data_IF_193880794497
#
_entry.id   IF_193880794497
#
_cell.length_a   1.000
_cell.length_b   1.000
_cell.length_c   1.000
_cell.angle_alpha   90.00
_cell.angle_beta   90.00
_cell.angle_gamma   90.00
#
_symmetry.space_group_name_H-M   'P 1'
#
loop_
_entity.id
_entity.type
_entity.pdbx_description
1 polymer ?
#
# COMPACT_ATOMS: atom_id res chain seq x y z
N UNK A 1 -63.61 44.65 35.81
CA UNK A 1 -62.31 44.47 36.66
C UNK A 1 -61.08 43.29 36.06
N UNK A 2 -60.44 44.06 35.66
CA UNK A 2 -59.77 42.44 34.70
C UNK A 2 -58.01 43.24 35.40
N UNK A 3 -57.52 42.28 35.84
CA UNK A 3 -55.81 42.50 36.43
C UNK A 3 -55.20 42.12 35.83
N UNK A 4 -54.11 43.32 35.10
CA UNK A 4 -52.77 42.69 34.39
C UNK A 4 -52.03 42.34 35.34
N UNK A 5 -51.59 41.00 34.54
CA UNK A 5 -50.37 40.32 35.24
C UNK A 5 -49.02 41.10 34.60
N UNK A 6 -47.72 41.08 35.10
CA UNK A 6 -46.65 41.89 34.84
C UNK A 6 -45.91 40.91 33.91
N UNK A 7 -45.70 40.92 33.17
CA UNK A 7 -44.73 39.89 32.40
C UNK A 7 -43.35 40.22 32.67
N UNK A 8 -42.58 39.73 33.27
CA UNK A 8 -41.47 39.64 33.90
C UNK A 8 -40.22 39.73 32.97
N UNK A 9 -39.52 40.51 31.98
CA UNK A 9 -38.75 40.48 30.87
C UNK A 9 -37.23 40.04 31.46
N UNK A 10 -37.32 37.98 31.78
CA UNK A 10 -35.83 37.73 31.95
C UNK A 10 -34.68 38.27 31.01
N UNK A 11 -34.11 39.11 31.45
CA UNK A 11 -32.78 39.66 30.58
C UNK A 11 -31.43 38.31 30.46
N UNK A 12 -31.47 38.33 28.99
CA UNK A 12 -30.36 36.89 28.57
C UNK A 12 -29.56 36.90 29.70
N UNK A 13 -29.29 35.87 30.33
CA UNK A 13 -27.89 35.51 31.20
C UNK A 13 -26.89 35.87 30.26
N UNK A 14 -25.79 36.22 31.16
CA UNK A 14 -24.25 36.11 30.63
C UNK A 14 -23.89 35.72 29.29
N UNK A 15 -23.55 36.23 28.01
CA UNK A 15 -22.49 35.21 27.26
C UNK A 15 -21.18 34.63 28.35
N UNK A 16 -21.82 33.33 28.25
CA UNK A 16 -20.49 32.58 28.69
C UNK A 16 -19.19 32.78 27.62
N UNK A 17 -18.68 32.96 28.33
CA UNK A 17 -16.91 33.36 27.34
C UNK A 17 -16.47 31.99 26.48
N UNK A 18 -15.97 32.10 25.37
CA UNK A 18 -15.39 30.92 24.80
C UNK A 18 -14.95 29.67 25.65
N UNK A 19 -15.09 28.28 25.46
CA UNK A 19 -14.47 27.55 26.45
C UNK A 19 -12.60 27.95 26.43
N UNK A 20 -12.25 28.06 27.55
CA UNK A 20 -10.96 27.56 27.75
C UNK A 20 -10.20 26.97 26.37
N UNK A 21 -9.29 27.66 25.57
CA UNK A 21 -8.26 26.99 24.85
C UNK A 21 -7.59 26.03 25.53
N UNK A 22 -7.91 25.18 25.19
CA UNK A 22 -6.71 23.71 26.05
C UNK A 22 -5.51 24.00 25.41
N UNK A 23 -4.73 24.86 27.09
CA UNK A 23 -3.28 24.92 26.94
C UNK A 23 -2.34 23.76 26.20
N UNK A 24 -1.90 24.76 24.73
CA UNK A 24 -1.18 23.68 24.72
C UNK A 24 -0.14 23.57 25.00
N UNK A 25 0.50 23.95 26.15
CA UNK A 25 1.66 23.42 26.97
C UNK A 25 1.60 22.07 27.82
N UNK A 26 0.92 21.76 27.22
CA UNK A 26 0.18 20.09 28.33
C UNK A 26 0.50 19.02 27.06
N UNK A 27 1.80 18.90 26.59
CA UNK A 27 2.15 18.36 25.60
C UNK A 27 3.30 17.75 26.22
N UNK A 28 2.48 16.91 26.90
CA UNK A 28 3.51 16.13 28.22
C UNK A 28 4.88 15.54 27.68
N UNK A 29 6.22 16.23 27.33
CA UNK A 29 7.65 16.04 27.21
C UNK A 29 7.65 14.54 27.48
N UNK A 30 7.13 13.41 26.57
CA UNK A 30 7.01 12.09 26.79
C UNK A 30 8.24 11.89 27.97
N UNK A 31 8.10 11.50 28.91
CA UNK A 31 9.31 10.73 29.70
C UNK A 31 10.52 9.68 29.35
N UNK A 32 11.36 9.96 29.47
CA UNK A 32 12.71 9.18 29.24
C UNK A 32 12.22 7.61 28.98
N UNK A 33 11.43 7.04 29.56
CA UNK A 33 11.57 5.77 30.05
C UNK A 33 10.72 5.25 28.40
N UNK A 34 9.55 5.82 27.96
CA UNK A 34 9.13 5.24 26.63
C UNK A 34 9.94 5.83 25.78
N UNK A 35 10.94 6.51 25.48
CA UNK A 35 11.97 6.53 24.54
C UNK A 35 13.41 5.11 24.60
N UNK A 36 13.57 5.27 25.83
CA UNK A 36 14.47 3.96 26.26
C UNK A 36 13.94 2.67 25.98
N UNK A 37 12.13 2.42 26.46
CA UNK A 37 12.10 1.22 25.73
C UNK A 37 11.24 1.09 23.49
N UNK A 38 11.06 2.34 23.37
CA UNK A 38 10.92 2.21 22.04
C UNK A 38 12.87 1.89 21.55
N UNK A 39 13.84 2.27 21.93
CA UNK A 39 15.04 1.97 21.21
C UNK A 39 15.52 1.15 21.70
N UNK A 40 15.04 0.44 22.76
CA UNK A 40 15.39 -1.48 22.77
C UNK A 40 14.83 -2.03 22.07
N UNK A 41 13.97 -1.83 21.98
CA UNK A 41 12.49 -2.57 20.99
C UNK A 41 13.33 -2.27 19.41
N UNK A 42 13.55 -1.23 19.03
CA UNK A 42 14.06 -0.88 17.63
C UNK A 42 15.56 -1.08 17.80
N UNK A 43 16.53 -1.65 18.46
CA UNK A 43 17.59 -1.64 18.60
C UNK A 43 17.32 -3.57 18.06
N UNK A 44 16.57 -4.29 19.20
CA UNK A 44 16.24 -5.43 18.59
C UNK A 44 15.79 -6.13 17.29
N UNK A 45 15.12 -5.01 16.98
CA UNK A 45 14.49 -5.60 15.53
C UNK A 45 15.07 -5.03 14.66
N UNK A 46 16.73 -4.24 14.73
CA UNK A 46 17.44 -4.41 13.83
C UNK A 46 18.78 -4.82 13.89
N UNK A 47 18.88 -6.01 15.07
CA UNK A 47 19.69 -7.43 15.17
C UNK A 47 19.95 -8.41 13.75
N UNK A 48 18.47 -8.66 13.08
CA UNK A 48 18.50 -9.29 11.90
C UNK A 48 18.96 -8.70 10.78
N UNK A 49 18.80 -7.50 10.64
CA UNK A 49 19.07 -6.29 9.47
C UNK A 49 20.59 -6.32 9.49
N UNK A 50 20.94 -5.89 10.49
CA UNK A 50 22.38 -5.57 10.47
C UNK A 50 23.20 -6.91 10.51
N UNK A 51 22.65 -8.21 11.36
CA UNK A 51 23.45 -9.45 11.10
C UNK A 51 23.60 -9.81 9.32
N UNK A 52 22.09 -9.55 8.44
CA UNK A 52 22.50 -9.96 7.51
C UNK A 52 23.88 -9.01 6.10
N UNK A 53 23.38 -7.76 6.62
CA UNK A 53 23.81 -6.49 6.23
C UNK A 53 25.86 -7.01 6.55
N UNK A 54 25.87 -7.05 7.62
CA UNK A 54 27.30 -7.81 7.94
C UNK A 54 27.98 -9.12 7.31
N UNK A 55 26.78 -9.90 7.14
CA UNK A 55 27.23 -11.39 6.27
C UNK A 55 27.02 -11.23 5.20
N UNK A 56 26.77 -10.18 4.21
CA UNK A 56 26.63 -10.03 3.24
C UNK A 56 27.99 -9.69 2.61
N UNK A 57 28.87 -9.18 3.75
CA UNK A 57 30.14 -8.82 3.76
C UNK A 57 31.42 -9.51 3.25
N UNK A 58 30.86 -10.55 4.51
CA UNK A 58 31.76 -11.81 4.92
C UNK A 58 32.04 -13.01 3.90
N UNK A 59 33.44 -13.64 3.70
CA UNK A 59 33.35 -14.60 3.11
C UNK A 59 33.05 -15.81 3.38
N UNK A 60 32.28 -16.70 2.44
CA UNK A 60 31.25 -17.73 2.73
C UNK A 60 31.76 -18.72 3.81
N UNK A 61 33.12 -18.87 3.80
CA UNK A 61 33.80 -19.99 4.97
C UNK A 61 33.72 -19.33 6.18
N UNK A 62 33.72 -18.15 6.41
CA UNK A 62 33.62 -17.66 7.92
C UNK A 62 32.00 -17.24 8.18
N UNK A 63 31.07 -17.43 6.98
CA UNK A 63 29.86 -17.18 7.35
C UNK A 63 29.65 -18.56 7.69
N UNK A 64 30.05 -19.62 7.15
CA UNK A 64 29.25 -21.14 7.60
C UNK A 64 29.70 -21.90 8.61
N UNK A 65 30.94 -20.92 9.63
CA UNK A 65 31.93 -21.47 10.68
C UNK A 65 31.73 -20.63 11.79
N UNK A 66 31.15 -19.26 11.43
CA UNK A 66 31.45 -18.08 12.74
C UNK A 66 30.04 -17.89 12.63
N UNK A 67 29.54 -16.78 13.23
CA UNK A 67 28.53 -16.12 13.59
C UNK A 67 28.71 -14.49 13.08
N UNK A 68 27.79 -13.70 12.79
CA UNK A 68 28.29 -12.44 12.36
C UNK A 68 28.50 -11.46 13.58
N UNK A 69 28.13 -11.83 14.71
CA UNK A 69 28.59 -10.83 16.06
C UNK A 69 30.17 -11.05 16.01
N UNK A 70 31.10 -12.08 15.67
CA UNK A 70 32.57 -12.32 15.54
C UNK A 70 33.32 -11.24 15.39
N UNK A 71 32.94 -10.58 14.36
CA UNK A 71 33.21 -9.36 12.91
C UNK A 71 33.57 -8.06 14.32
N UNK A 72 32.98 -8.05 15.64
CA UNK A 72 33.00 -6.83 16.47
C UNK A 72 34.19 -6.89 16.99
N UNK A 73 35.13 -8.38 17.49
CA UNK A 73 36.43 -8.92 17.85
C UNK A 73 37.62 -7.99 17.08
N UNK A 74 37.18 -8.31 15.28
CA UNK A 74 38.10 -8.44 14.11
C UNK A 74 37.38 -7.20 12.82
N UNK A 75 37.18 -6.22 13.75
CA UNK A 75 37.00 -5.17 12.64
C UNK A 75 37.84 -4.73 12.11
N UNK A 76 39.03 -4.51 11.91
CA UNK A 76 40.17 -3.94 11.18
C UNK A 76 40.84 -5.28 10.15
N UNK A 77 40.60 -6.39 10.78
CA UNK A 77 40.96 -7.44 9.89
C UNK A 77 40.38 -7.65 8.55
N UNK A 78 41.12 -7.24 7.60
CA UNK A 78 40.78 -7.67 6.17
C UNK A 78 40.19 -9.15 5.89
N UNK A 79 40.59 -10.16 6.27
CA UNK A 79 40.09 -11.22 6.06
C UNK A 79 38.67 -11.45 6.32
N UNK A 80 38.05 -10.54 7.05
CA UNK A 80 36.80 -10.47 7.79
C UNK A 80 35.36 -10.01 6.61
N UNK A 81 36.53 -9.41 5.53
CA UNK A 81 35.42 -8.35 4.39
C UNK A 81 35.48 -9.06 2.90
N UNK A 82 34.52 -8.79 2.21
CA UNK A 82 34.70 -8.86 0.96
C UNK A 82 33.88 -8.42 0.17
N UNK A 83 34.30 -8.27 -1.16
CA UNK A 83 32.68 -7.87 -2.02
C UNK A 83 32.83 -9.08 -2.94
N UNK A 84 33.09 -9.98 -2.30
CA UNK A 84 32.94 -11.49 -3.80
C UNK A 84 31.81 -11.53 -3.86
N UNK A 85 30.72 -11.66 -2.94
CA UNK A 85 29.53 -12.22 -2.74
C UNK A 85 28.33 -11.19 -3.86
N UNK A 86 28.81 -9.91 -3.84
CA UNK A 86 28.30 -9.28 -4.67
C UNK A 86 28.48 -9.07 -6.50
N UNK A 87 29.98 -9.64 -6.24
CA UNK A 87 30.54 -9.78 -7.80
C UNK A 87 29.91 -10.89 -8.30
N UNK A 88 29.57 -12.68 -7.01
CA UNK A 88 29.42 -13.59 -7.43
C UNK A 88 27.61 -13.41 -8.14
N UNK A 89 27.10 -12.48 -7.19
CA UNK A 89 25.48 -12.30 -7.41
C UNK A 89 24.95 -11.38 -8.94
N UNK A 90 26.23 -10.33 -9.33
CA UNK A 90 26.37 -9.96 -10.51
C UNK A 90 26.83 -10.58 -11.92
N UNK A 91 27.81 -11.71 -11.61
CA UNK A 91 28.72 -12.50 -12.33
C UNK A 91 27.02 -13.54 -12.94
N UNK A 92 26.50 -13.72 -12.16
CA UNK A 92 25.73 -15.14 -12.17
C UNK A 92 24.43 -14.68 -13.42
N UNK A 93 24.50 -15.09 -14.44
CA UNK A 93 23.46 -14.40 -15.66
C UNK A 93 22.49 -14.94 -15.27
N UNK A 94 22.01 -14.00 -15.40
CA UNK A 94 20.60 -13.47 -15.48
C UNK A 94 20.12 -12.72 -14.48
N UNK A 95 21.01 -12.32 -13.96
CA UNK A 95 20.72 -11.13 -12.15
C UNK A 95 20.16 -10.12 -12.56
N UNK A 96 20.74 -9.34 -13.50
CA UNK A 96 20.00 -8.03 -14.47
C UNK A 96 19.17 -8.41 -14.43
N UNK A 97 18.77 -9.19 -16.04
CA UNK A 97 17.63 -9.33 -16.55
C UNK A 97 16.29 -9.89 -14.87
N UNK A 98 16.82 -10.88 -14.42
CA UNK A 98 15.68 -10.88 -13.27
C UNK A 98 15.55 -9.27 -12.41
N UNK A 99 16.27 -8.59 -12.32
CA UNK A 99 16.02 -7.01 -11.38
C UNK A 99 15.08 -6.27 -12.10
N UNK A 100 15.40 -6.24 -14.04
CA UNK A 100 14.79 -5.40 -14.43
C UNK A 100 13.30 -5.65 -15.04
N UNK A 101 13.08 -7.22 -14.50
CA UNK A 101 11.90 -7.60 -14.92
C UNK A 101 10.99 -7.85 -13.94
N UNK A 102 11.56 -7.75 -12.49
CA UNK A 102 11.05 -7.22 -11.28
C UNK A 102 10.46 -5.58 -10.99
N UNK A 103 11.31 -4.85 -11.73
CA UNK A 103 11.06 -3.16 -11.65
C UNK A 103 9.63 -3.60 -13.16
N UNK A 104 9.95 -4.04 -13.96
CA UNK A 104 8.87 -4.57 -15.17
C UNK A 104 7.52 -5.03 -14.39
N UNK A 105 7.51 -6.10 -13.52
CA UNK A 105 6.63 -6.09 -12.65
C UNK A 105 5.44 -5.63 -11.82
N UNK A 106 6.49 -4.86 -10.88
CA UNK A 106 6.96 -4.11 -9.74
C UNK A 106 5.85 -2.47 -9.86
N UNK A 107 6.39 -2.07 -10.96
CA UNK A 107 5.89 -0.72 -11.33
C UNK A 107 4.79 -0.35 -11.85
N UNK A 108 4.01 -1.08 -12.68
CA UNK A 108 3.17 -1.34 -13.48
C UNK A 108 2.00 -1.95 -12.73
N UNK A 109 1.94 -2.99 -11.36
CA UNK A 109 1.43 -3.81 -10.59
C UNK A 109 1.13 -2.73 -9.17
N UNK A 110 2.06 -1.95 -9.51
CA UNK A 110 1.84 -0.65 -8.29
C UNK A 110 0.64 0.30 -8.78
N UNK A 111 1.41 1.33 -10.06
CA UNK A 111 0.27 2.10 -10.74
C UNK A 111 -0.43 2.17 -11.10
N UNK A 112 -1.29 0.69 -11.63
CA UNK A 112 -2.40 0.26 -12.19
C UNK A 112 -3.46 0.62 -10.99
N UNK A 113 -3.61 -0.17 -10.10
CA UNK A 113 -4.30 -0.56 -9.02
C UNK A 113 -4.52 1.20 -8.04
N UNK A 114 -3.35 1.57 -7.98
CA UNK A 114 -3.55 3.08 -7.74
C UNK A 114 -4.50 3.80 -7.92
N UNK A 115 -4.20 3.93 -9.78
CA UNK A 115 -4.76 4.67 -10.31
C UNK A 115 -6.08 4.47 -10.45
N UNK A 116 -6.59 2.57 -11.18
CA UNK A 116 -8.59 2.62 -10.84
C UNK A 116 -8.93 2.54 -9.55
N UNK A 117 -7.91 2.74 -8.13
CA UNK A 117 -8.28 2.65 -7.00
C UNK A 117 -8.66 4.66 -6.62
N UNK A 118 -8.14 5.19 -7.00
CA UNK A 118 -8.44 6.59 -6.96
C UNK A 118 -9.13 7.34 -7.50
N UNK A 119 -9.67 7.17 -8.95
CA UNK A 119 -11.14 7.24 -9.54
C UNK A 119 -12.06 6.49 -8.77
N UNK A 120 -12.16 5.62 -8.68
CA UNK A 120 -13.35 4.56 -7.65
C UNK A 120 -13.63 4.93 -6.27
N UNK A 121 -12.58 5.35 -5.24
CA UNK A 121 -12.71 6.06 -3.92
C UNK A 121 -12.95 7.59 -4.12
N UNK A 122 -12.67 7.91 -5.30
CA UNK A 122 -13.32 9.54 -5.32
C UNK A 122 -15.10 9.36 -5.91
N UNK A 123 -14.92 8.52 -6.58
CA UNK A 123 -16.71 8.05 -7.07
C UNK A 123 -17.47 7.81 -6.16
N UNK A 124 -16.73 6.89 -5.10
CA UNK A 124 -17.66 6.48 -3.75
C UNK A 124 -17.67 7.31 -2.64
N UNK A 125 -17.29 8.54 -3.02
CA UNK A 125 -16.42 9.90 -1.83
C UNK A 125 -17.73 10.75 -2.37
N UNK A 126 -17.85 11.09 -3.61
CA UNK A 126 -17.85 12.22 -3.90
C UNK A 126 -19.15 12.34 -4.91
N UNK A 127 -19.40 11.40 -5.59
CA UNK A 127 -20.22 10.96 -6.72
C UNK A 127 -21.75 10.69 -5.89
N UNK A 128 -22.49 11.30 -6.62
CA UNK A 128 -24.02 10.15 -6.66
C UNK A 128 -24.72 9.48 -7.25
N UNK A 129 -24.21 7.92 -7.07
CA UNK A 129 -25.20 7.21 -8.25
C UNK A 129 -25.95 6.05 -7.33
N UNK A 130 -26.82 5.39 -7.97
CA UNK A 130 -27.61 3.87 -7.74
C UNK A 130 -26.53 3.41 -7.40
N UNK A 131 -26.65 2.18 -6.55
CA UNK A 131 -26.17 1.17 -6.12
C UNK A 131 -24.36 1.59 -5.31
N UNK A 132 -23.86 2.37 -5.21
CA UNK A 132 -23.03 2.88 -4.57
C UNK A 132 -22.49 2.62 -3.00
N UNK A 133 -23.44 2.19 -2.02
CA UNK A 133 -22.90 1.70 -1.32
C UNK A 133 -23.01 0.18 -1.26
N UNK A 134 -23.85 -0.46 -1.96
CA UNK A 134 -23.75 -2.23 -2.59
C UNK A 134 -22.18 -2.22 -3.24
N UNK A 135 -21.83 -1.62 -4.64
CA UNK A 135 -20.68 -1.57 -4.94
C UNK A 135 -19.51 -1.61 -3.93
N UNK A 136 -19.39 -0.76 -3.40
CA UNK A 136 -18.81 -0.68 -2.25
C UNK A 136 -19.02 -1.66 -0.93
N UNK A 137 -19.79 -2.15 -0.59
CA UNK A 137 -19.50 -2.95 -0.25
C UNK A 137 -19.39 -4.57 -0.17
N UNK A 138 -19.00 -4.79 -1.66
CA UNK A 138 -19.15 -6.15 -2.68
C UNK A 138 -17.57 -5.65 -2.53
N UNK A 139 -16.74 -4.51 -2.95
CA UNK A 139 -15.52 -4.14 -3.16
C UNK A 139 -14.63 -4.59 -1.81
N UNK A 140 -15.04 -4.07 -0.75
CA UNK A 140 -14.92 -4.50 0.67
C UNK A 140 -15.15 -6.27 0.78
N UNK A 141 -15.95 -6.43 0.63
CA UNK A 141 -16.65 -8.18 0.58
C UNK A 141 -15.23 -8.87 -0.33
N UNK A 142 -14.95 -8.52 -1.27
CA UNK A 142 -13.47 -9.10 -1.97
C UNK A 142 -12.37 -9.24 -0.93
N UNK A 143 -12.33 -8.51 -0.17
CA UNK A 143 -10.96 -8.46 0.85
C UNK A 143 -11.09 -9.86 1.86
N UNK A 144 -12.21 -10.30 1.95
CA UNK A 144 -12.38 -11.63 2.30
C UNK A 144 -11.99 -12.74 2.22
N UNK A 145 -11.93 -12.86 0.73
CA UNK A 145 -11.51 -14.10 -0.29
C UNK A 145 -9.81 -14.52 0.25
N UNK A 146 -9.49 -15.47 0.36
CA UNK A 146 -8.29 -15.82 0.97
C UNK A 146 -7.54 -15.42 -0.63
N UNK A 147 -6.29 -14.80 -1.05
CA UNK A 147 -5.24 -14.98 -2.33
C UNK A 147 -4.91 -15.84 -2.42
N UNK A 148 -4.62 -17.35 -2.02
CA UNK A 148 -3.97 -18.23 -2.15
C UNK A 148 -5.58 -18.86 -2.69
N UNK A 149 -6.64 -19.01 -2.43
CA UNK A 149 -7.71 -19.95 -2.91
C UNK A 149 -8.02 -19.03 -4.59
N UNK A 150 -7.92 -17.77 -4.49
CA UNK A 150 -8.32 -17.27 -6.08
C UNK A 150 -6.98 -17.43 -6.68
N UNK A 151 -5.91 -17.84 -6.77
CA UNK A 151 -5.18 -18.22 -7.58
C UNK A 151 -5.75 -19.25 -8.51
N UNK A 152 -6.02 -19.90 -8.85
CA UNK A 152 -6.04 -21.70 -9.30
C UNK A 152 -7.32 -21.06 -10.19
N UNK A 153 -8.11 -20.26 -9.84
CA UNK A 153 -9.37 -20.07 -10.94
C UNK A 153 -9.00 -18.80 -11.72
N UNK A 154 -8.36 -17.93 -10.85
CA UNK A 154 -7.49 -16.72 -12.34
C UNK A 154 -6.66 -17.28 -12.94
N UNK A 155 -5.61 -17.85 -12.64
CA UNK A 155 -4.84 -18.93 -13.63
C UNK A 155 -5.95 -19.39 -14.17
N UNK A 156 -7.00 -20.79 -14.05
CA UNK A 156 -7.27 -20.93 -15.19
C UNK A 156 -8.39 -20.17 -16.49
N UNK A 157 -8.89 -18.65 -15.47
CA UNK A 157 -9.47 -17.81 -16.26
C UNK A 157 -8.86 -17.63 -17.29
N UNK A 158 -7.34 -17.51 -16.84
CA UNK A 158 -5.82 -17.07 -17.78
C UNK A 158 -5.81 -17.89 -19.05
N UNK A 159 -6.09 -19.25 -18.85
CA UNK A 159 -5.64 -20.05 -19.94
C UNK A 159 -6.66 -21.07 -20.97
N UNK A 160 -8.36 -20.50 -20.08
CA UNK A 160 -9.04 -21.70 -20.21
C UNK A 160 -10.44 -20.60 -20.88
N UNK A 161 -10.34 -19.31 -20.33
CA UNK A 161 -11.64 -18.43 -20.54
C UNK A 161 -12.54 -18.93 -19.19
N UNK A 162 -13.43 -18.36 -19.26
CA UNK A 162 -14.97 -19.11 -19.27
C UNK A 162 -16.15 -19.03 -19.65
N UNK A 163 -16.43 -20.24 -19.01
CA UNK A 163 -17.81 -20.60 -19.90
C UNK A 163 -19.29 -20.72 -18.69
N UNK A 164 -20.67 -20.05 -18.70
CA UNK A 164 -21.27 -20.56 -18.62
C UNK A 164 -22.46 -21.36 -19.08
N UNK A 165 -22.95 -22.20 -19.02
CA UNK A 165 -24.33 -22.54 -19.87
C UNK A 165 -23.98 -22.90 -20.94
N UNK A 166 -22.53 -22.93 -21.50
CA UNK A 166 -22.62 -23.41 -23.10
C UNK A 166 -22.19 -21.93 -23.71
N UNK A 167 -22.30 -20.84 -23.02
CA UNK A 167 -21.87 -19.32 -23.38
C UNK A 167 -20.54 -19.29 -22.94
N UNK A 168 -19.79 -18.93 -23.66
CA UNK A 168 -18.04 -18.28 -23.99
C UNK A 168 -18.45 -17.11 -23.40
N UNK A 169 -18.01 -16.54 -21.75
CA UNK A 169 -18.27 -15.02 -21.21
C UNK A 169 -16.74 -14.79 -21.18
N UNK A 170 -15.85 -15.65 -21.27
CA UNK A 170 -14.46 -14.62 -21.36
C UNK A 170 -13.40 -15.32 -22.36
N UNK A 171 -12.90 -14.94 -22.95
CA UNK A 171 -12.41 -15.46 -24.05
C UNK A 171 -11.05 -15.77 -23.21
N UNK A 172 -10.61 -16.85 -23.82
CA UNK A 172 -8.75 -17.60 -23.70
C UNK A 172 -7.97 -16.40 -24.20
N UNK A 173 -7.47 -15.82 -23.23
CA UNK A 173 -6.55 -14.33 -23.76
C UNK A 173 -4.59 -14.90 -23.53
N UNK A 174 -4.89 -16.00 -23.25
CA UNK A 174 -3.33 -17.24 -23.02
C UNK A 174 -2.63 -15.93 -22.13
N UNK A 175 -2.49 -15.65 -21.02
CA UNK A 175 -1.90 -14.58 -20.12
C UNK A 175 -0.76 -15.08 -19.63
N UNK A 176 -1.12 -16.70 -19.23
CA UNK A 176 0.24 -17.11 -18.55
C UNK A 176 1.06 -16.89 -18.76
N UNK A 177 2.03 -16.66 -18.05
CA UNK A 177 3.63 -16.52 -18.42
C UNK A 177 3.99 -14.94 -19.17
N UNK A 178 2.85 -14.47 -18.85
CA UNK A 178 3.10 -12.31 -19.50
C UNK A 178 3.22 -11.64 -18.69
N UNK A 179 3.75 -10.65 -18.72
CA UNK A 179 3.68 -9.44 -17.97
C UNK A 179 2.44 -9.04 -17.77
N UNK A 180 1.60 -8.77 -18.94
CA UNK A 180 -0.18 -8.29 -18.47
C UNK A 180 -0.57 -9.73 -18.00
N UNK A 181 -0.42 -10.93 -17.45
CA UNK A 181 -1.41 -11.62 -16.95
C UNK A 181 -0.89 -11.46 -15.25
N UNK A 182 0.46 -11.16 -14.95
CA UNK A 182 0.74 -10.80 -13.20
C UNK A 182 0.34 -9.25 -13.18
N UNK A 183 0.55 -8.25 -13.92
CA UNK A 183 -0.32 -7.05 -13.75
C UNK A 183 -1.79 -6.93 -13.14
N UNK A 184 -2.40 -7.80 -14.41
CA UNK A 184 -3.38 -7.92 -13.82
C UNK A 184 -4.17 -8.75 -12.96
N UNK A 185 -2.97 -9.88 -12.48
CA UNK A 185 -3.51 -10.37 -11.18
C UNK A 185 -2.87 -9.72 -10.00
N UNK A 186 -2.12 -9.29 -9.68
CA UNK A 186 -1.28 -8.10 -8.55
C UNK A 186 -2.51 -6.62 -8.28
N UNK A 187 -3.23 -6.24 -9.77
CA UNK A 187 -4.52 -5.20 -9.46
C UNK A 187 -5.73 -5.78 -9.23
N UNK A 188 -5.85 -7.03 -9.84
CA UNK A 188 -7.16 -7.61 -8.76
C UNK A 188 -6.84 -8.08 -7.34
N UNK A 189 -5.74 -8.42 -6.73
CA UNK A 189 -5.78 -8.65 -5.53
C UNK A 189 -5.42 -7.32 -4.93
N UNK A 190 -4.72 -6.40 -5.52
CA UNK A 190 -4.24 -4.84 -4.63
C UNK A 190 -5.71 -3.80 -4.58
N UNK A 191 -6.52 -3.94 -5.29
CA UNK A 191 -7.71 -2.92 -5.65
C UNK A 191 -8.39 -3.24 -4.88
N UNK A 192 -9.11 -3.87 -3.94
CA UNK A 192 -10.22 -4.02 -2.88
C UNK A 192 -9.40 -3.35 -1.69
N UNK A 193 -8.12 -3.40 -1.45
CA UNK A 193 -7.59 -2.53 -0.28
C UNK A 193 -7.59 -0.77 -0.54
N UNK A 194 -6.78 -0.92 -1.91
CA UNK A 194 -6.75 0.30 -2.62
C UNK A 194 -7.98 1.10 -2.72
N UNK A 195 -8.82 0.79 -3.24
CA UNK A 195 -10.52 1.66 -2.90
C UNK A 195 -10.73 2.09 -1.52
N UNK A 196 -10.76 0.92 -0.21
CA UNK A 196 -10.97 0.94 0.94
C UNK A 196 -10.38 1.79 1.61
N UNK A 197 -9.17 1.86 1.57
CA UNK A 197 -8.36 3.10 2.08
C UNK A 197 -8.03 4.31 1.20
N UNK A 198 -8.13 4.36 0.03
CA UNK A 198 -7.96 5.72 -0.89
C UNK A 198 -9.64 6.48 -0.64
N UNK A 199 -10.73 5.54 -0.68
CA UNK A 199 -11.94 6.49 -0.25
C UNK A 199 -12.11 6.59 1.01
N UNK A 200 -11.69 5.71 2.40
CA UNK A 200 -11.66 6.65 3.63
C UNK A 200 -10.44 8.22 3.71
N UNK A 201 -9.76 8.00 3.28
CA UNK A 201 -8.90 9.42 3.01
C UNK A 201 -9.65 9.99 2.19
N UNK A 202 -9.94 10.05 0.98
CA UNK A 202 -10.56 11.13 0.27
C UNK A 202 -12.06 11.15 0.80
N UNK A 203 -12.87 10.29 1.51
CA UNK A 203 -13.80 10.60 1.75
C UNK A 203 -13.56 11.81 3.57
N UNK A 204 -12.59 12.02 3.86
CA UNK A 204 -12.13 12.64 5.03
C UNK A 204 -11.85 14.04 4.36
N UNK A 205 -11.59 14.50 3.25
CA UNK A 205 -11.23 15.90 2.80
C UNK A 205 -12.63 16.84 3.21
N UNK A 206 -12.59 18.33 3.53
CA UNK A 206 -13.68 19.28 3.84
C UNK A 206 -14.36 19.27 2.98
N UNK A 207 -15.52 19.14 3.09
CA UNK A 207 -16.70 19.13 1.80
C UNK A 207 -16.67 20.24 1.48
N UNK A 208 -16.28 21.70 2.09
CA UNK A 208 -16.06 22.73 2.24
C UNK A 208 -15.26 23.41 0.46
N UNK A 209 -14.24 22.24 0.36
CA UNK A 209 -13.32 22.54 -0.62
C UNK A 209 -13.97 22.11 -1.77
N UNK A 210 -14.73 20.90 -2.10
CA UNK A 210 -15.53 20.52 -3.09
C UNK A 210 -16.30 21.47 -3.43
N UNK A 211 -17.51 21.74 -2.07
CA UNK A 211 -18.71 22.33 -2.42
C UNK A 211 -18.16 24.08 -3.27
N UNK A 212 -17.28 24.45 -3.02
CA UNK A 212 -16.70 25.93 -2.90
C UNK A 212 -16.53 25.45 -4.56
N UNK A 213 -15.59 24.05 -4.94
CA UNK A 213 -15.00 24.00 -6.49
C UNK A 213 -16.58 24.44 -7.38
N UNK A 214 -17.34 23.79 -7.23
CA UNK A 214 -18.59 23.03 -7.85
C UNK A 214 -19.63 24.39 -7.89
N UNK A 215 -19.05 25.18 -7.03
CA UNK A 215 -19.77 26.64 -6.88
C UNK A 215 -18.73 27.46 -8.19
N UNK A 216 -17.36 27.26 -8.24
CA UNK A 216 -16.99 28.18 -8.91
C UNK A 216 -17.07 27.13 -10.13
N UNK A 217 -18.17 26.60 -10.80
CA UNK A 217 -18.38 25.42 -11.96
C UNK A 217 -17.24 24.50 -12.45
N UNK A 218 -16.49 24.43 -11.11
CA UNK A 218 -15.80 23.23 -11.87
C UNK A 218 -16.13 21.89 -12.28
N UNK A 219 -16.31 21.19 -12.75
CA UNK A 219 -16.28 19.50 -13.42
C UNK A 219 -15.80 18.42 -12.19
N UNK A 220 -16.37 17.56 -12.15
CA UNK A 220 -15.50 16.86 -11.50
C UNK A 220 -14.31 15.90 -11.77
N UNK A 221 -13.76 16.08 -13.07
CA UNK A 221 -12.67 15.55 -13.99
C UNK A 221 -11.24 16.68 -12.92
N UNK A 222 -12.40 18.02 -13.08
CA UNK A 222 -11.15 19.56 -12.67
C UNK A 222 -11.20 18.99 -11.31
N UNK A 223 -12.45 18.72 -10.56
CA UNK A 223 -11.78 18.63 -9.18
C UNK A 223 -11.23 17.41 -8.27
N UNK A 224 -11.34 16.51 -9.43
CA UNK A 224 -10.14 15.01 -8.86
C UNK A 224 -8.95 15.74 -9.13
N UNK A 225 -8.87 15.97 -10.15
CA UNK A 225 -7.34 16.37 -10.63
C UNK A 225 -6.85 17.36 -10.07
N UNK A 226 -7.27 18.26 -10.05
CA UNK A 226 -6.27 19.93 -9.11
C UNK A 226 -6.88 19.78 -7.87
N UNK A 227 -7.54 19.24 -7.10
CA UNK A 227 -7.61 19.10 -5.82
C UNK A 227 -7.63 17.86 -4.98
N UNK A 228 -8.19 17.01 -5.95
CA UNK A 228 -8.31 15.53 -4.90
C UNK A 228 -7.23 14.76 -4.72
N UNK A 229 -6.69 14.74 -6.09
CA UNK A 229 -4.92 14.00 -5.99
C UNK A 229 -4.13 14.52 -5.30
N UNK A 230 -3.82 16.10 -5.36
CA UNK A 230 -2.61 16.58 -5.14
C UNK A 230 -3.03 16.93 -3.51
N UNK A 231 -4.18 16.89 -3.11
CA UNK A 231 -4.94 16.46 -1.48
C UNK A 231 -4.58 15.15 -1.02
N UNK A 232 -4.63 14.49 -1.46
CA UNK A 232 -4.47 12.90 -1.53
C UNK A 232 -3.21 12.40 -1.40
N UNK A 233 -2.13 13.46 -2.12
CA UNK A 233 -0.67 12.22 -2.34
C UNK A 233 0.11 11.51 -1.16
N UNK A 234 -0.16 12.16 0.28
CA UNK A 234 0.18 11.06 1.34
C UNK A 234 -0.08 10.18 0.98
N UNK A 235 -1.61 10.03 1.45
CA UNK A 235 -2.37 8.56 1.20
C UNK A 235 -1.77 7.93 -0.14
N UNK A 236 -1.75 8.34 -1.35
CA UNK A 236 -1.59 7.64 -2.55
C UNK A 236 0.10 7.13 -2.36
N UNK A 237 0.56 8.03 -1.75
CA UNK A 237 2.21 7.70 -1.77
C UNK A 237 1.97 6.45 -0.36
N UNK A 238 1.78 6.59 0.45
CA UNK A 238 1.39 5.20 1.47
C UNK A 238 1.55 4.21 0.82
N UNK A 239 -0.13 4.19 -0.06
CA UNK A 239 -0.47 3.28 -0.52
C UNK A 239 0.64 2.08 -1.29
N UNK A 240 1.56 3.26 -2.26
CA UNK A 240 2.37 2.83 -3.78
C UNK A 240 3.40 1.97 -2.53
N UNK A 241 3.77 2.83 -1.55
CA UNK A 241 4.88 1.66 -0.66
C UNK A 241 5.06 0.48 -0.43
N UNK A 242 3.30 0.76 0.19
CA UNK A 242 3.08 -0.68 0.57
C UNK A 242 2.67 -1.80 -0.37
N UNK A 243 1.82 -1.45 -1.66
CA UNK A 243 2.10 -2.30 -2.77
C UNK A 243 2.96 -2.22 -3.53
N UNK A 244 3.92 -1.54 -3.49
CA UNK A 244 5.19 -1.86 -4.51
C UNK A 244 6.19 -2.90 -3.38
N UNK A 245 6.31 -2.70 -2.23
CA UNK A 245 6.81 -3.54 -1.54
C UNK A 245 6.17 -5.50 -1.09
N UNK A 246 5.23 -5.10 -1.26
CA UNK A 246 4.43 -6.27 -1.50
C UNK A 246 4.33 -7.24 -2.74
N UNK A 247 4.20 -6.44 -3.94
CA UNK A 247 4.40 -6.98 -4.93
C UNK A 247 6.26 -7.31 -5.47
N UNK A 248 6.73 -6.34 -4.73
CA UNK A 248 8.54 -6.65 -5.09
C UNK A 248 8.71 -7.77 -4.30
N UNK A 249 8.22 -8.42 -2.97
CA UNK A 249 8.95 -9.45 -2.73
C UNK A 249 7.76 -10.79 -2.58
N UNK A 250 6.61 -10.43 -3.53
CA UNK A 250 5.49 -11.64 -3.53
C UNK A 250 6.70 -12.87 -4.64
N UNK A 251 7.03 -13.75 -4.10
CA UNK A 251 7.31 -14.90 -4.81
C UNK A 251 6.16 -15.76 -5.66
N UNK A 252 5.08 -16.08 -4.73
CA UNK A 252 3.71 -16.97 -4.86
C UNK A 252 2.81 -16.36 -6.08
N UNK A 253 2.75 -15.49 -6.24
CA UNK A 253 2.08 -14.99 -7.79
C UNK A 253 2.82 -14.98 -8.40
N UNK A 254 4.43 -14.41 -8.54
CA UNK A 254 4.85 -14.40 -9.45
C UNK A 254 5.42 -16.10 -9.91
N UNK A 255 5.76 -16.86 -9.31
CA UNK A 255 5.86 -18.29 -9.63
C UNK A 255 4.76 -18.61 -10.33
N UNK A 256 3.44 -18.79 -9.70
CA UNK A 256 2.32 -19.18 -10.47
C UNK A 256 1.78 -18.40 -11.89
N UNK A 257 1.72 -17.37 -11.99
CA UNK A 257 1.57 -16.45 -13.05
C UNK A 257 2.65 -16.36 -14.14
N UNK A 258 3.83 -16.68 -14.05
CA UNK A 258 5.09 -16.55 -14.50
C UNK A 258 5.50 -17.84 -15.16
N UNK A 259 5.63 -18.54 -14.32
CA UNK A 259 5.90 -19.99 -14.48
C UNK A 259 7.73 -20.17 -14.08
N UNK A 260 8.34 -21.34 -14.47
CA UNK A 260 9.52 -21.22 -14.54
C UNK A 260 9.85 -20.75 -15.81
N UNK A 261 9.64 -20.59 -16.71
CA UNK A 261 9.93 -20.10 -18.55
C UNK A 261 10.85 -19.42 -18.15
N UNK A 262 11.81 -19.39 -18.31
CA UNK A 262 13.34 -18.73 -18.46
C UNK A 262 13.23 -17.18 -19.23
N UNK A 263 12.26 -17.04 -19.57
CA UNK A 263 12.43 -15.49 -20.44
C UNK A 263 11.80 -14.38 -19.65
N UNK A 264 10.71 -14.59 -18.43
CA UNK A 264 10.62 -13.93 -17.32
C UNK A 264 10.18 -14.03 -15.85
N UNK A 265 12.00 -14.09 -16.03
CA UNK A 265 12.63 -14.36 -14.14
C UNK A 265 12.38 -13.17 -13.62
N UNK A 266 12.12 -12.99 -12.47
CA UNK A 266 11.88 -12.21 -11.44
C UNK A 266 12.96 -12.69 -10.16
N UNK A 267 13.35 -11.51 -9.15
CA UNK A 267 14.14 -11.78 -8.56
C UNK A 267 14.05 -12.72 -6.98
N UNK A 268 12.50 -12.76 -6.85
CA UNK A 268 12.24 -13.72 -5.73
C UNK A 268 12.04 -15.26 -6.53
N UNK A 269 11.97 -15.59 -7.87
CA UNK A 269 12.31 -16.52 -8.51
C UNK A 269 13.68 -16.78 -8.97
N UNK A 270 14.71 -16.10 -9.55
CA UNK A 270 15.96 -16.09 -9.92
C UNK A 270 16.72 -16.41 -8.68
#
# INVERSE_FOLDING_TARGET
MTTAVPVEESLPTELEGPPPTADSSDVRKGGWAPRIVITIVAAIWMVPTVGVLITSFRPEGLVETTGWWTVFGHLFDTSQWTLENYRAALDTGGFENAFLNSLAVTIPSTVIPITIAAFAAYAFSWMDFRGRHVMFAAVVGLMVVPLQMALIPILRLYTRGAEVAGLRIFPDLDLNGTFLGIWLAHTAFGLPLAVYLLRNYIGSLPSSIIESAKIDGADHFTIFWRLVVPLSVPALAAFAIFQFLWVWNDLLVARIFLGGTSDVEVLTIA
#
